data_IF_549911642725
#
_entry.id   IF_549911642725
#
_cell.length_a   1.000
_cell.length_b   1.000
_cell.length_c   1.000
_cell.angle_alpha   90.00
_cell.angle_beta   90.00
_cell.angle_gamma   90.00
#
_symmetry.space_group_name_H-M   'P 1'
#
loop_
_entity.id
_entity.type
_entity.pdbx_description
1 polymer ?
#
# COMPACT_ATOMS: atom_id res chain seq x y z
N UNK A 1 21.90 -16.01 -7.88
CA UNK A 1 21.58 -15.95 -9.03
C UNK A 1 21.32 -16.86 -10.41
N UNK A 2 20.33 -17.29 -11.08
CA UNK A 2 19.73 -18.53 -11.33
C UNK A 2 21.02 -18.67 -12.36
N UNK A 3 21.34 -19.77 -12.21
CA UNK A 3 22.48 -21.08 -13.13
C UNK A 3 22.52 -20.58 -14.48
N UNK A 4 21.11 -20.82 -15.31
CA UNK A 4 20.51 -20.22 -16.79
C UNK A 4 21.27 -18.51 -16.49
N UNK A 5 21.33 -17.98 -16.02
CA UNK A 5 21.04 -16.30 -16.21
C UNK A 5 23.02 -16.13 -16.11
N UNK A 6 23.57 -16.66 -15.55
CA UNK A 6 25.13 -16.88 -15.58
C UNK A 6 25.97 -16.87 -17.17
N UNK A 7 24.84 -18.21 -17.88
CA UNK A 7 25.19 -18.78 -19.16
C UNK A 7 25.15 -17.46 -20.25
N UNK A 8 24.00 -16.74 -19.69
CA UNK A 8 23.42 -15.96 -20.81
C UNK A 8 24.13 -14.35 -20.66
N UNK A 9 24.78 -14.37 -19.37
CA UNK A 9 25.94 -13.16 -19.09
C UNK A 9 26.90 -13.54 -19.60
N UNK A 10 27.43 -14.48 -20.00
CA UNK A 10 28.86 -14.82 -20.55
C UNK A 10 28.81 -14.66 -21.95
N UNK A 11 27.60 -14.99 -22.69
CA UNK A 11 27.46 -14.95 -23.92
C UNK A 11 26.71 -13.86 -24.63
N UNK A 12 26.57 -12.73 -23.93
CA UNK A 12 25.92 -11.59 -23.88
C UNK A 12 27.33 -10.17 -24.74
N UNK A 13 26.52 -9.60 -25.84
CA UNK A 13 27.41 -8.81 -26.56
C UNK A 13 27.72 -8.05 -26.03
N UNK A 14 26.36 -7.04 -25.25
CA UNK A 14 26.17 -6.19 -24.12
C UNK A 14 25.31 -6.62 -22.96
N UNK A 15 25.92 -6.04 -21.58
CA UNK A 15 25.31 -6.38 -20.77
C UNK A 15 25.21 -5.04 -19.66
N UNK A 16 24.03 -4.51 -19.75
CA UNK A 16 23.53 -3.39 -18.94
C UNK A 16 23.20 -3.71 -17.43
N UNK A 17 23.79 -3.30 -16.60
CA UNK A 17 23.29 -3.06 -15.48
C UNK A 17 22.67 -2.19 -14.55
N UNK A 18 21.43 -2.26 -14.55
CA UNK A 18 20.30 -1.19 -13.74
C UNK A 18 20.63 -1.02 -12.44
N UNK A 19 20.94 0.79 -11.75
CA UNK A 19 21.19 1.17 -10.71
C UNK A 19 19.85 1.75 -9.95
N UNK A 20 18.70 2.02 -10.50
CA UNK A 20 17.94 2.95 -10.05
C UNK A 20 16.46 2.19 -9.67
N UNK A 21 16.43 0.49 -9.41
CA UNK A 21 15.36 0.11 -8.97
C UNK A 21 16.05 -0.39 -7.29
N UNK A 22 17.37 -0.63 -7.21
CA UNK A 22 17.97 -0.96 -5.78
C UNK A 22 19.65 -0.37 -6.33
N UNK A 23 19.94 -0.20 -5.39
CA UNK A 23 21.10 0.09 -5.16
C UNK A 23 21.97 -0.89 -5.81
N UNK A 24 23.76 -0.30 -6.56
CA UNK A 24 24.01 -1.31 -6.67
C UNK A 24 25.39 -1.28 -5.84
N UNK A 25 25.75 -2.79 -5.03
CA UNK A 25 26.82 -2.93 -4.14
C UNK A 25 28.26 -3.07 -5.38
N UNK A 26 29.28 -2.41 -4.93
CA UNK A 26 30.89 -2.08 -5.56
C UNK A 26 30.99 -3.93 -5.68
N UNK A 27 30.84 -4.58 -4.74
CA UNK A 27 31.15 -6.12 -4.65
C UNK A 27 30.62 -6.93 -5.64
N UNK A 28 29.40 -6.61 -5.97
CA UNK A 28 28.45 -7.49 -7.24
C UNK A 28 28.22 -7.28 -8.17
N UNK A 29 29.21 -5.06 -8.30
CA UNK A 29 28.96 -4.73 -9.86
C UNK A 29 30.54 -5.41 -10.36
N UNK A 30 31.66 -5.69 -9.53
CA UNK A 30 32.63 -6.33 -10.03
C UNK A 30 32.57 -8.02 -10.11
N UNK A 31 31.59 -8.82 -9.38
CA UNK A 31 31.31 -10.19 -9.82
C UNK A 31 30.62 -9.96 -11.23
N UNK A 32 29.73 -9.49 -11.37
CA UNK A 32 28.85 -9.17 -12.72
C UNK A 32 29.96 -8.79 -13.92
N UNK A 33 30.84 -7.82 -13.47
CA UNK A 33 31.95 -7.58 -14.39
C UNK A 33 32.72 -8.16 -15.13
N UNK A 34 32.92 -9.36 -14.01
CA UNK A 34 33.62 -10.28 -14.60
C UNK A 34 33.61 -11.55 -15.13
N UNK A 35 31.76 -11.98 -15.10
CA UNK A 35 31.03 -12.35 -15.73
C UNK A 35 30.98 -12.33 -17.60
N UNK A 36 31.20 -10.96 -17.73
CA UNK A 36 30.63 -10.96 -19.06
C UNK A 36 32.18 -10.69 -19.92
N UNK A 37 31.69 -10.85 -20.90
CA UNK A 37 32.82 -11.66 -22.08
C UNK A 37 33.03 -10.33 -23.11
N UNK A 38 31.47 -9.65 -23.35
CA UNK A 38 31.27 -8.74 -23.84
C UNK A 38 31.61 -7.11 -23.12
N UNK A 39 30.78 -5.74 -23.55
CA UNK A 39 30.79 -4.87 -23.09
C UNK A 39 29.82 -4.94 -21.66
N UNK A 40 30.54 -4.31 -21.16
CA UNK A 40 29.65 -4.10 -19.56
C UNK A 40 29.18 -2.50 -19.28
N UNK A 41 28.12 -2.15 -18.70
CA UNK A 41 27.75 -0.79 -18.81
C UNK A 41 26.67 -0.75 -17.63
N UNK A 42 26.91 0.49 -16.64
CA UNK A 42 25.59 0.78 -15.84
C UNK A 42 24.58 1.78 -16.63
N UNK A 43 23.18 1.10 -16.01
CA UNK A 43 22.20 1.86 -16.98
C UNK A 43 21.80 2.31 -15.66
N UNK A 44 21.60 3.96 -16.02
CA UNK A 44 20.71 4.75 -15.08
C UNK A 44 19.19 4.85 -15.44
N UNK A 45 18.38 4.98 -14.89
CA UNK A 45 17.00 5.40 -14.97
C UNK A 45 16.53 6.29 -16.06
N UNK A 46 16.69 7.07 -16.57
CA UNK A 46 16.76 7.77 -17.93
C UNK A 46 16.87 6.74 -19.47
N UNK A 47 18.15 6.00 -19.39
CA UNK A 47 18.31 5.11 -19.91
C UNK A 47 17.77 4.21 -20.92
N UNK A 48 17.06 3.82 -19.51
CA UNK A 48 16.03 2.40 -19.16
C UNK A 48 14.92 2.64 -19.92
N UNK A 49 14.55 3.68 -19.20
CA UNK A 49 12.76 4.05 -19.85
C UNK A 49 13.07 5.03 -21.12
N UNK A 50 14.02 5.77 -21.49
CA UNK A 50 14.11 5.82 -22.69
C UNK A 50 14.22 5.03 -23.98
N UNK A 51 15.25 4.02 -23.49
CA UNK A 51 15.20 2.93 -24.13
C UNK A 51 16.15 2.48 -25.26
N UNK A 52 16.02 3.86 -26.05
CA UNK A 52 16.75 3.62 -27.91
C UNK A 52 17.61 3.19 -27.54
N UNK A 53 18.65 3.11 -27.11
CA UNK A 53 20.20 2.82 -26.94
C UNK A 53 20.07 1.56 -26.82
N UNK A 54 19.30 0.40 -25.98
CA UNK A 54 19.17 -0.76 -25.74
C UNK A 54 18.54 -1.23 -26.82
N UNK A 55 17.75 -0.89 -27.46
CA UNK A 55 16.88 -1.46 -28.54
C UNK A 55 17.34 -1.50 -29.69
N UNK A 56 17.86 -0.31 -29.91
CA UNK A 56 18.85 -0.52 -31.13
C UNK A 56 20.21 -1.33 -30.97
N UNK A 57 20.54 -1.34 -30.15
CA UNK A 57 22.00 -2.78 -29.85
C UNK A 57 21.13 -4.26 -29.85
N UNK A 58 20.25 -3.99 -29.88
CA UNK A 58 19.17 -5.32 -29.39
C UNK A 58 18.75 -6.08 -30.66
N UNK A 59 19.31 -4.67 -31.97
CA UNK A 59 18.82 -5.40 -33.27
C UNK A 59 19.54 -6.47 -34.02
N UNK A 60 21.10 -6.35 -33.23
CA UNK A 60 21.62 -7.00 -34.00
C UNK A 60 22.93 -8.11 -33.37
N UNK A 61 22.30 -7.54 -32.23
CA UNK A 61 23.31 -8.25 -30.94
C UNK A 61 22.61 -8.88 -29.55
N UNK A 62 23.04 -9.69 -28.95
CA UNK A 62 22.52 -10.69 -27.98
C UNK A 62 22.79 -9.40 -26.93
N UNK A 63 21.57 -8.57 -25.98
CA UNK A 63 21.63 -8.12 -25.47
C UNK A 63 21.11 -8.29 -23.89
N UNK A 64 21.45 -8.45 -22.79
CA UNK A 64 21.43 -8.22 -21.37
C UNK A 64 20.86 -6.87 -20.44
N UNK A 65 19.82 -6.73 -20.23
CA UNK A 65 19.39 -5.64 -18.84
C UNK A 65 19.14 -6.68 -17.70
N UNK A 66 20.19 -6.39 -16.80
CA UNK A 66 20.41 -7.47 -15.47
C UNK A 66 19.46 -5.82 -14.20
N UNK A 67 18.58 -6.35 -13.19
CA UNK A 67 18.03 -6.07 -12.29
C UNK A 67 18.29 -6.24 -11.28
N UNK A 68 18.00 -6.02 -10.11
CA UNK A 68 17.93 -6.51 -9.02
C UNK A 68 17.15 -7.66 -8.55
N UNK A 69 16.83 -8.69 -7.82
CA UNK A 69 15.76 -9.06 -7.73
C UNK A 69 15.28 -9.73 -9.03
N UNK A 70 14.11 -9.64 -9.11
CA UNK A 70 12.73 -10.28 -10.40
C UNK A 70 12.51 -9.12 -10.92
N UNK A 71 13.17 -8.67 -12.56
CA UNK A 71 12.78 -7.87 -13.29
C UNK A 71 10.88 -7.20 -13.68
N UNK A 72 10.17 -7.88 -13.00
CA UNK A 72 8.77 -7.59 -12.96
C UNK A 72 7.88 -7.15 -12.05
N UNK A 73 8.66 -7.14 -10.61
CA UNK A 73 8.31 -7.17 -9.12
C UNK A 73 8.84 -5.80 -8.83
N UNK A 74 7.90 -4.74 -8.86
CA UNK A 74 7.47 -2.86 -8.43
C UNK A 74 8.95 -2.18 -9.40
N UNK A 75 8.67 -2.96 -10.87
CA UNK A 75 9.50 -2.21 -11.66
C UNK A 75 8.59 -2.03 -13.29
N UNK A 76 9.02 -1.00 -13.80
CA UNK A 76 8.44 -1.12 -15.33
C UNK A 76 9.23 -1.85 -16.03
N UNK A 77 10.15 -2.76 -16.13
CA UNK A 77 10.57 -3.13 -17.24
C UNK A 77 10.36 -3.99 -18.44
N UNK A 78 8.68 -4.47 -18.16
CA UNK A 78 7.99 -4.86 -18.83
C UNK A 78 7.71 -3.82 -19.61
N UNK A 79 7.55 -2.50 -19.89
CA UNK A 79 7.32 -1.93 -20.66
C UNK A 79 8.49 -2.30 -22.09
N UNK A 80 10.04 -1.75 -21.56
CA UNK A 80 10.74 -1.82 -22.48
C UNK A 80 10.57 -3.08 -23.24
N UNK A 81 10.60 -4.43 -22.63
CA UNK A 81 10.35 -5.65 -23.17
C UNK A 81 8.98 -5.35 -23.86
N UNK A 82 7.54 -5.23 -24.08
CA UNK A 82 6.96 -4.57 -24.78
C UNK A 82 7.56 -3.77 -26.03
N UNK A 83 8.10 -2.62 -26.05
CA UNK A 83 8.44 -2.33 -26.96
C UNK A 83 9.42 -2.90 -28.24
N UNK A 84 10.09 -3.74 -27.57
CA UNK A 84 11.14 -4.79 -27.81
C UNK A 84 10.32 -5.47 -28.71
N UNK A 85 9.14 -6.28 -28.45
CA UNK A 85 8.69 -7.04 -29.38
C UNK A 85 7.47 -6.62 -30.38
N UNK A 86 7.35 -4.92 -30.52
CA UNK A 86 6.79 -4.61 -31.14
C UNK A 86 7.43 -3.76 -32.11
N UNK A 87 8.81 -4.00 -32.21
CA UNK A 87 9.81 -3.31 -33.15
C UNK A 87 10.44 -5.22 -33.83
N UNK A 88 9.93 -6.04 -33.36
CA UNK A 88 9.78 -7.81 -33.77
C UNK A 88 11.61 -8.41 -33.67
N UNK A 89 11.78 -7.34 -32.09
CA UNK A 89 12.93 -7.63 -31.40
C UNK A 89 12.75 -8.97 -30.86
N UNK A 90 13.22 -10.19 -30.69
CA UNK A 90 13.27 -10.96 -29.57
C UNK A 90 13.68 -10.97 -28.21
N UNK A 91 12.92 -11.11 -27.27
CA UNK A 91 13.24 -11.27 -25.80
C UNK A 91 12.43 -12.27 -25.30
N UNK A 92 13.48 -12.79 -24.46
CA UNK A 92 13.57 -13.86 -23.47
C UNK A 92 13.48 -13.30 -21.79
N UNK A 93 13.15 -13.84 -21.27
CA UNK A 93 13.15 -12.90 -19.34
C UNK A 93 13.29 -14.08 -18.53
N UNK A 94 14.75 -13.98 -18.01
CA UNK A 94 14.35 -14.97 -16.77
C UNK A 94 14.44 -14.29 -15.44
N UNK A 95 13.51 -15.04 -14.76
CA UNK A 95 12.74 -14.59 -13.27
C UNK A 95 14.10 -14.79 -12.71
N UNK A 96 13.97 -14.58 -11.49
CA UNK A 96 14.66 -14.57 -10.13
C UNK A 96 13.87 -14.41 -8.47
N UNK A 97 14.96 -14.47 -7.62
CA UNK A 97 13.73 -13.97 -6.23
C UNK A 97 13.54 -12.90 -6.05
N UNK A 98 12.59 -12.04 -5.54
CA UNK A 98 12.22 -10.61 -5.50
C UNK A 98 12.38 -10.80 -3.99
N UNK A 99 12.56 -9.61 -3.50
CA UNK A 99 12.73 -9.02 -2.25
C UNK A 99 11.25 -9.24 -1.24
N UNK A 100 10.60 -8.55 -1.92
CA UNK A 100 8.93 -9.04 -1.65
C UNK A 100 8.67 -10.71 -1.46
N UNK A 101 8.64 -11.51 -2.43
CA UNK A 101 8.15 -12.79 -2.31
C UNK A 101 9.41 -13.60 -0.52
N UNK A 102 10.58 -12.92 -0.64
CA UNK A 102 11.57 -13.15 0.20
C UNK A 102 10.92 -12.83 1.28
N UNK A 103 11.10 -11.86 1.90
CA UNK A 103 10.31 -10.98 3.09
C UNK A 103 9.19 -11.63 3.65
N UNK A 104 8.12 -11.89 2.78
CA UNK A 104 6.97 -12.91 3.77
C UNK A 104 6.90 -13.59 3.82
N UNK A 105 8.12 -15.19 3.07
CA UNK A 105 8.49 -16.21 3.72
C UNK A 105 9.15 -16.11 4.65
N UNK A 106 10.05 -15.47 4.93
CA UNK A 106 10.94 -15.16 6.27
C UNK A 106 10.30 -14.73 7.25
N UNK A 107 9.45 -14.20 7.13
CA UNK A 107 8.67 -13.86 7.95
C UNK A 107 7.86 -14.80 8.86
N UNK A 108 7.51 -16.07 7.95
CA UNK A 108 5.87 -16.92 7.34
C UNK A 108 4.88 -16.54 7.86
N UNK A 109 4.74 -15.12 7.01
CA UNK A 109 2.94 -14.99 6.62
C UNK A 109 2.87 -15.71 5.09
N UNK A 110 1.61 -15.98 5.22
CA UNK A 110 0.75 -16.79 4.14
C UNK A 110 0.98 -16.22 3.17
N UNK A 111 1.24 -15.76 1.88
CA UNK A 111 1.36 -14.97 0.63
C UNK A 111 0.44 -14.57 0.22
N UNK A 112 -1.27 -15.62 0.66
CA UNK A 112 -2.43 -15.50 -0.66
C UNK A 112 -2.82 -14.21 0.71
N UNK A 113 -2.36 -13.71 1.64
CA UNK A 113 -2.59 -12.50 2.50
C UNK A 113 -2.42 -11.37 2.53
N UNK A 114 -1.25 -11.12 1.08
CA UNK A 114 -0.56 -10.01 0.93
C UNK A 114 -1.81 -9.70 -0.45
N UNK A 115 -2.48 -8.17 0.43
CA UNK A 115 -2.79 -7.35 0.02
C UNK A 115 -2.45 -6.72 -1.42
N UNK A 116 -2.56 -5.59 -1.87
CA UNK A 116 -2.48 -4.26 -3.11
C UNK A 116 -0.65 -3.86 -1.90
N UNK A 117 0.39 -3.66 -2.70
CA UNK A 117 1.22 -3.39 -2.12
C UNK A 117 1.58 -1.84 -2.83
N UNK A 118 2.52 -1.11 -1.88
CA UNK A 118 2.44 0.13 -1.80
C UNK A 118 3.66 0.62 -2.16
N UNK A 119 4.03 2.04 -2.39
CA UNK A 119 5.57 2.19 -1.95
C UNK A 119 5.02 3.86 -1.27
N UNK A 120 5.55 4.32 0.06
CA UNK A 120 5.99 5.50 0.24
C UNK A 120 6.97 6.36 -0.20
N UNK A 121 7.04 7.81 -0.62
CA UNK A 121 8.39 7.98 -1.44
C UNK A 121 7.88 9.92 -0.11
N UNK A 122 9.12 10.02 -0.08
CA UNK A 122 9.24 11.12 0.95
C UNK A 122 8.74 12.82 0.54
N UNK A 123 8.15 12.76 -0.37
CA UNK A 123 7.10 13.69 -0.64
C UNK A 123 5.45 13.51 -0.01
N UNK A 124 5.29 14.41 1.06
CA UNK A 124 4.34 13.79 2.01
C UNK A 124 2.49 14.05 0.97
N UNK A 125 2.78 14.51 0.26
CA UNK A 125 1.63 15.02 -0.55
C UNK A 125 1.29 12.95 -1.29
N UNK A 126 2.27 12.32 -1.53
CA UNK A 126 2.15 11.42 -2.33
C UNK A 126 1.74 9.65 -1.17
N UNK A 127 1.75 10.08 0.62
CA UNK A 127 1.12 9.58 1.43
C UNK A 127 -0.46 8.82 1.61
N UNK A 128 -1.27 9.94 1.10
CA UNK A 128 -2.33 9.22 0.53
C UNK A 128 -2.79 8.60 -0.13
N UNK A 129 -1.84 7.96 -0.93
CA UNK A 129 -2.67 7.07 -1.99
C UNK A 129 -2.48 5.64 -1.04
N UNK A 130 -0.71 5.37 -0.54
CA UNK A 130 -0.64 4.44 0.61
C UNK A 130 -1.72 4.23 1.71
N UNK A 131 -2.05 5.21 1.88
CA UNK A 131 -2.88 5.53 3.80
C UNK A 131 -4.28 4.55 2.95
N UNK A 132 -4.76 5.24 1.96
CA UNK A 132 -5.72 5.11 1.39
C UNK A 132 -5.84 2.92 0.94
N UNK A 133 -4.76 2.45 0.37
CA UNK A 133 -4.37 1.17 0.36
C UNK A 133 -4.50 0.31 1.15
N UNK A 134 -3.50 1.00 2.14
CA UNK A 134 -3.70 0.25 3.26
C UNK A 134 -4.64 0.20 4.22
N UNK A 135 -5.74 1.03 4.57
CA UNK A 135 -6.97 0.86 4.71
C UNK A 135 -7.84 -0.16 4.15
N UNK A 136 -7.82 0.06 2.49
CA UNK A 136 -8.48 -0.88 2.16
C UNK A 136 -8.08 -2.64 2.15
N UNK A 137 -6.47 -3.01 2.04
CA UNK A 137 -6.34 -4.59 2.67
C UNK A 137 -6.67 -4.47 4.14
N UNK A 138 -6.76 -3.68 5.20
CA UNK A 138 -7.31 -3.88 6.72
C UNK A 138 -8.86 -4.08 6.64
N UNK A 139 -9.42 -3.27 5.73
CA UNK A 139 -10.68 -3.69 5.58
C UNK A 139 -11.10 -5.21 5.08
N UNK A 140 -10.28 -5.65 4.09
CA UNK A 140 -10.47 -7.28 3.94
C UNK A 140 -9.58 -8.20 4.26
N UNK A 141 -8.83 -7.46 5.35
CA UNK A 141 -8.11 -8.41 6.32
C UNK A 141 -6.69 -8.86 5.81
N UNK A 142 -6.39 -8.22 4.57
CA UNK A 142 -5.07 -8.27 3.88
C UNK A 142 -3.87 -8.12 4.94
N UNK A 143 -2.25 -8.41 4.40
CA UNK A 143 -1.53 -7.69 5.19
C UNK A 143 -0.87 -6.20 3.68
N UNK A 144 -0.57 -5.18 4.27
CA UNK A 144 0.32 -4.20 3.32
C UNK A 144 1.54 -4.05 3.27
N UNK A 145 2.23 -4.57 2.19
CA UNK A 145 3.89 -4.75 2.12
C UNK A 145 3.46 -2.86 1.51
N UNK A 146 4.70 -2.40 2.24
CA UNK A 146 4.60 -1.13 2.26
C UNK A 146 6.53 -0.76 1.55
N UNK A 147 6.67 -0.88 0.20
CA UNK A 147 7.77 -0.23 -0.26
C UNK A 147 8.77 1.14 -0.13
N UNK A 148 9.56 1.71 0.18
CA UNK A 148 10.17 2.70 0.91
C UNK A 148 11.16 2.95 -0.73
N UNK A 149 11.16 4.65 -0.55
CA UNK A 149 11.42 4.93 -1.85
C UNK A 149 13.21 4.88 -1.61
N UNK A 150 13.51 4.71 -2.58
CA UNK A 150 15.12 4.86 -3.85
C UNK A 150 15.42 6.12 -4.32
N UNK A 151 15.80 7.03 -4.03
CA UNK A 151 16.26 7.48 -5.10
C UNK A 151 17.58 7.64 -5.06
N UNK A 152 17.95 7.16 -7.22
CA UNK A 152 19.39 6.80 -7.77
C UNK A 152 20.32 8.15 -7.07
N UNK A 153 19.68 9.27 -7.85
CA UNK A 153 20.36 10.07 -7.82
C UNK A 153 21.10 11.00 -6.52
N UNK A 154 20.51 10.84 -5.74
CA UNK A 154 20.96 11.48 -4.16
C UNK A 154 21.03 10.34 -3.08
N UNK A 155 21.32 9.42 -3.93
CA UNK A 155 22.02 8.27 -3.22
C UNK A 155 21.11 7.58 -1.73
N UNK A 156 19.62 8.33 -1.71
CA UNK A 156 18.71 8.39 -0.53
C UNK A 156 17.73 7.52 -0.29
N UNK A 157 17.64 6.50 0.77
CA UNK A 157 16.37 5.76 0.98
C UNK A 157 15.33 6.57 2.29
N UNK A 158 14.40 6.46 2.10
CA UNK A 158 13.21 6.91 3.12
C UNK A 158 13.51 5.80 4.54
N UNK A 159 13.88 6.55 5.08
CA UNK A 159 13.95 5.66 6.61
C UNK A 159 12.26 5.28 7.21
N UNK A 160 12.33 4.16 7.95
CA UNK A 160 10.92 3.70 7.74
C UNK A 160 9.97 4.20 9.16
N UNK A 161 10.95 4.76 10.07
CA UNK A 161 10.33 5.88 11.10
C UNK A 161 10.05 7.08 10.65
N UNK A 162 10.50 7.50 9.06
CA UNK A 162 10.05 8.99 8.56
C UNK A 162 8.57 8.47 7.95
N UNK A 163 8.42 7.53 7.21
CA UNK A 163 7.64 6.38 6.93
C UNK A 163 6.54 6.21 7.55
N UNK A 164 6.73 5.68 9.19
CA UNK A 164 5.62 5.57 10.07
C UNK A 164 4.96 6.88 10.24
N UNK A 165 5.80 7.93 10.87
CA UNK A 165 5.57 9.23 11.09
C UNK A 165 4.31 9.89 10.15
N UNK A 166 4.82 9.72 9.02
CA UNK A 166 3.86 10.14 8.08
C UNK A 166 2.67 9.59 7.26
N UNK A 167 2.63 8.28 7.81
CA UNK A 167 0.97 7.93 8.26
C UNK A 167 0.56 8.38 9.32
N UNK A 168 0.82 8.54 10.15
CA UNK A 168 0.04 9.11 11.71
C UNK A 168 -0.18 10.11 11.39
N UNK A 169 0.53 10.91 10.63
CA UNK A 169 0.27 12.52 10.42
C UNK A 169 -0.95 12.62 9.35
N UNK A 170 -0.41 11.67 8.27
CA UNK A 170 -2.34 11.79 7.41
C UNK A 170 -3.17 11.30 8.36
N UNK A 171 -3.17 10.27 8.76
CA UNK A 171 -4.43 9.62 9.98
C UNK A 171 -4.78 10.82 10.99
N UNK A 172 -3.75 11.94 11.50
CA UNK A 172 -4.72 12.87 12.01
C UNK A 172 -5.37 13.88 11.13
N UNK A 173 -5.17 14.15 9.99
CA UNK A 173 -5.79 14.75 9.07
C UNK A 173 -7.24 13.42 8.37
N UNK A 174 -7.01 12.40 8.12
CA UNK A 174 -8.22 11.77 7.65
C UNK A 174 -8.84 10.88 8.66
N UNK A 175 -9.12 10.81 9.87
CA UNK A 175 -9.47 10.65 11.00
C UNK A 175 -10.39 8.82 10.79
N UNK A 176 -9.75 8.17 10.53
CA UNK A 176 -10.32 6.97 10.30
C UNK A 176 -9.88 6.05 10.54
N UNK A 177 -8.60 6.10 11.81
CA UNK A 177 -8.62 5.00 12.76
C UNK A 177 -7.93 3.60 11.89
N UNK A 178 -7.03 4.11 10.83
CA UNK A 178 -6.83 2.97 10.24
C UNK A 178 -4.90 2.87 11.05
N UNK A 179 -4.09 3.50 11.24
CA UNK A 179 -3.37 3.34 11.81
C UNK A 179 -3.29 4.28 13.15
N UNK A 180 -2.09 3.68 13.97
CA UNK A 180 -2.36 4.60 15.49
C UNK A 180 -0.52 4.25 15.95
N UNK A 181 -0.46 4.35 17.06
CA UNK A 181 1.03 4.36 17.79
C UNK A 181 0.68 2.70 18.46
N UNK A 182 -0.22 2.13 18.26
CA UNK A 182 -0.94 1.03 18.59
C UNK A 182 -0.59 -0.20 17.80
N UNK A 183 -0.66 0.11 16.23
CA UNK A 183 -0.58 -0.74 15.30
C UNK A 183 0.51 -1.39 14.81
N UNK A 184 0.55 -2.52 14.89
CA UNK A 184 1.02 -3.68 14.69
C UNK A 184 1.72 -4.11 13.30
N UNK A 185 2.94 -3.45 13.52
CA UNK A 185 3.99 -3.80 11.80
C UNK A 185 5.21 -4.66 12.00
N UNK A 186 5.81 -5.14 11.05
CA UNK A 186 7.14 -5.90 10.90
C UNK A 186 8.15 -4.90 9.99
N UNK A 187 9.33 -4.25 9.91
CA UNK A 187 10.38 -3.92 9.30
C UNK A 187 11.53 -4.48 9.03
N UNK A 188 11.50 -5.71 8.09
CA UNK A 188 12.20 -6.59 7.31
C UNK A 188 13.36 -5.26 6.65
N UNK A 189 14.58 -5.51 6.82
CA UNK A 189 15.64 -4.59 6.66
C UNK A 189 17.31 -5.89 6.14
N UNK A 190 17.07 -5.19 4.77
CA UNK A 190 18.02 -5.96 4.56
C UNK A 190 17.79 -7.33 3.62
N UNK A 191 16.84 -7.72 3.47
CA UNK A 191 16.36 -9.26 3.14
C UNK A 191 17.16 -9.88 2.33
N UNK A 192 17.67 -11.21 2.37
CA UNK A 192 18.26 -11.77 1.15
C UNK A 192 20.59 -11.28 1.34
N UNK A 193 20.29 -10.40 2.46
CA UNK A 193 21.87 -10.43 2.15
C UNK A 193 22.23 -11.26 3.80
N UNK A 194 23.65 -10.84 4.10
CA UNK A 194 24.31 -11.37 5.27
C UNK A 194 24.10 -10.67 6.40
N UNK A 195 23.28 -9.49 6.26
CA UNK A 195 23.16 -8.41 7.68
C UNK A 195 21.71 -8.49 7.57
N UNK A 196 20.91 -9.30 7.28
CA UNK A 196 19.17 -9.57 7.21
C UNK A 196 19.06 -9.17 8.54
N UNK A 197 17.87 -8.19 8.78
CA UNK A 197 17.14 -7.91 10.15
C UNK A 197 15.76 -7.99 10.27
N UNK A 198 14.98 -8.72 11.04
CA UNK A 198 13.50 -7.96 10.90
C UNK A 198 12.82 -8.11 12.35
N UNK A 199 12.23 -6.78 12.47
CA UNK A 199 11.83 -6.37 13.13
C UNK A 199 10.38 -6.01 13.58
N UNK A 200 9.95 -6.62 14.74
CA UNK A 200 8.22 -6.60 15.00
C UNK A 200 7.48 -5.72 15.96
N UNK A 201 6.84 -5.39 16.23
CA UNK A 201 5.95 -4.55 17.10
C UNK A 201 5.26 -3.70 16.75
N UNK A 202 4.83 -2.95 17.83
CA UNK A 202 4.12 -1.68 17.71
C UNK A 202 4.79 -0.45 16.96
N UNK A 203 4.59 0.60 16.53
CA UNK A 203 4.93 1.80 15.67
C UNK A 203 5.15 2.33 16.94
N UNK A 204 4.73 2.85 18.11
CA UNK A 204 5.93 3.39 19.36
C UNK A 204 6.84 2.61 19.37
N UNK A 205 7.18 1.08 19.54
CA UNK A 205 7.96 0.29 19.97
C UNK A 205 9.17 0.98 19.15
N UNK A 206 8.66 0.27 17.00
CA UNK A 206 9.55 0.65 16.29
C UNK A 206 10.04 2.06 15.67
N UNK A 207 9.60 3.35 16.74
CA UNK A 207 10.00 4.57 16.40
C UNK A 207 11.39 4.78 17.18
N UNK A 208 11.17 3.88 18.03
CA UNK A 208 12.42 3.88 19.04
C UNK A 208 14.11 3.39 18.50
N UNK A 209 13.69 2.38 17.68
CA UNK A 209 14.52 1.59 17.27
C UNK A 209 15.63 2.07 16.01
N UNK A 210 16.56 1.44 15.54
CA UNK A 210 17.70 1.53 14.65
C UNK A 210 17.94 -0.01 13.80
N UNK A 211 17.37 0.68 12.32
CA UNK A 211 17.14 -0.18 11.48
C UNK A 211 18.37 -0.99 10.88
N UNK A 212 19.60 0.19 11.05
CA UNK A 212 20.85 -0.32 10.28
C UNK A 212 20.62 0.57 8.74
N UNK A 213 21.61 0.10 7.89
CA UNK A 213 21.48 0.11 6.82
C UNK A 213 20.54 -0.12 5.86
N UNK A 214 20.03 0.55 4.95
CA UNK A 214 19.15 0.27 3.80
C UNK A 214 19.50 -0.91 3.06
N UNK A 215 18.64 -1.68 2.47
CA UNK A 215 16.98 -1.29 2.10
C UNK A 215 16.11 -1.82 3.34
N UNK A 216 15.59 -1.08 3.30
CA UNK A 216 13.74 -1.88 4.77
C UNK A 216 12.81 -1.87 3.52
N UNK A 217 11.52 -2.13 4.13
CA UNK A 217 10.65 -2.23 3.72
C UNK A 217 9.61 -2.13 5.16
N UNK A 218 8.30 -2.06 5.21
CA UNK A 218 7.38 -1.78 6.55
C UNK A 218 6.64 -3.23 5.71
N UNK A 219 6.08 -3.77 6.64
CA UNK A 219 4.50 -4.71 6.44
C UNK A 219 3.82 -3.93 7.62
N UNK A 220 1.80 -3.78 7.39
CA UNK A 220 1.83 -3.84 8.34
C UNK A 220 0.23 -4.92 8.38
N UNK A 221 0.27 -5.67 9.34
CA UNK A 221 -0.39 -7.23 9.48
C UNK A 221 -1.92 -6.51 9.02
N UNK A 222 -2.89 -7.62 8.53
CA UNK A 222 -3.83 -7.76 8.33
C UNK A 222 -4.31 -8.23 9.47
N UNK A 223 -5.23 -9.73 8.75
CA UNK A 223 -6.08 -10.29 9.93
C UNK A 223 -4.85 -11.59 10.17
N UNK A 224 -4.58 -11.60 11.29
CA UNK A 224 -3.50 -12.90 11.64
C UNK A 224 -4.09 -14.62 11.89
N UNK A 225 -3.14 -15.42 10.79
CA UNK A 225 -3.85 -16.62 11.35
C UNK A 225 -2.98 -17.13 12.49
N UNK A 226 -3.05 -17.98 13.42
CA UNK A 226 -2.31 -18.15 14.60
C UNK A 226 -0.58 -18.90 14.29
N UNK A 227 -0.41 -19.67 12.66
CA UNK A 227 0.74 -19.75 12.82
C UNK A 227 1.41 -19.01 12.01
N UNK A 228 0.70 -17.78 11.55
CA UNK A 228 1.66 -16.35 11.42
C UNK A 228 1.93 -15.47 12.38
N UNK A 229 1.07 -15.70 13.47
CA UNK A 229 1.61 -15.35 15.01
C UNK A 229 2.91 -15.94 15.48
N UNK A 230 2.44 -17.34 15.44
CA UNK A 230 3.73 -18.22 15.96
C UNK A 230 4.93 -17.69 15.34
N UNK A 231 5.10 -17.47 13.67
CA UNK A 231 6.14 -17.61 13.24
C UNK A 231 6.61 -16.15 13.42
N UNK A 232 5.88 -15.44 13.41
CA UNK A 232 6.41 -13.71 14.01
C UNK A 232 7.00 -13.80 15.12
N UNK A 233 6.38 -14.83 16.04
CA UNK A 233 7.10 -14.48 17.34
C UNK A 233 8.47 -14.96 17.32
N UNK A 234 8.40 -16.19 16.61
CA UNK A 234 9.81 -17.30 16.78
C UNK A 234 11.18 -16.59 15.67
N UNK A 235 10.64 -16.17 14.58
CA UNK A 235 11.71 -15.61 13.52
C UNK A 235 11.65 -14.18 13.37
N UNK A 236 11.21 -13.56 14.38
CA UNK A 236 11.27 -11.77 14.32
C UNK A 236 12.18 -11.60 15.66
N UNK A 237 12.91 -10.20 15.56
CA UNK A 237 13.43 -9.27 16.79
C UNK A 237 11.64 -8.96 17.37
N UNK A 238 10.98 -9.59 18.06
CA UNK A 238 9.98 -9.15 18.56
C UNK A 238 9.98 -8.35 19.79
N UNK A 239 9.58 -7.10 19.99
CA UNK A 239 9.00 -6.01 20.51
C UNK A 239 7.86 -6.35 21.35
N UNK A 240 6.72 -6.40 20.96
CA UNK A 240 5.64 -7.06 20.97
C UNK A 240 4.93 -7.94 20.73
N UNK A 241 3.70 -8.14 21.52
CA UNK A 241 2.77 -9.52 20.55
C UNK A 241 2.41 -9.25 19.37
N UNK A 242 2.59 -10.21 18.58
CA UNK A 242 1.12 -10.00 17.56
C UNK A 242 0.34 -9.55 17.15
N UNK A 243 -0.42 -8.94 16.94
CA UNK A 243 -1.50 -8.53 16.81
C UNK A 243 -1.75 -7.89 15.32
N UNK A 244 -3.63 -8.04 15.66
CA UNK A 244 -4.45 -8.74 14.19
C UNK A 244 -4.93 -6.35 14.41
N UNK A 245 -4.33 -5.83 13.52
CA UNK A 245 -5.30 -4.44 12.98
C UNK A 245 -6.33 -4.55 12.19
N UNK A 246 -6.57 -5.50 11.44
CA UNK A 246 -7.66 -5.57 10.76
C UNK A 246 -9.16 -5.61 11.45
N UNK A 247 -9.05 -6.19 12.74
CA UNK A 247 -10.34 -6.21 13.76
C UNK A 247 -11.39 -4.87 14.08
N UNK A 248 -10.53 -3.71 14.60
CA UNK A 248 -11.51 -2.61 14.58
C UNK A 248 -11.43 -1.84 13.61
N UNK A 249 -11.24 -1.97 12.12
CA UNK A 249 -11.29 -1.30 11.07
C UNK A 249 -12.66 -1.14 10.81
N UNK A 250 -13.37 -0.03 10.10
CA UNK A 250 -14.80 -0.07 10.16
C UNK A 250 -14.60 0.54 8.53
N UNK A 251 -15.76 -0.13 7.66
CA UNK A 251 -15.64 0.54 5.99
C UNK A 251 -16.39 1.93 6.05
N UNK A 252 -15.60 2.85 4.92
CA UNK A 252 -16.34 4.01 4.74
C UNK A 252 -17.86 4.61 5.39
N UNK A 253 -18.69 3.49 4.83
CA UNK A 253 -19.94 2.80 4.98
C UNK A 253 -20.46 3.28 6.62
N UNK A 254 -19.71 2.34 6.94
CA UNK A 254 -20.04 2.42 8.71
C UNK A 254 -19.77 3.55 9.32
N UNK A 255 -18.43 3.89 9.27
CA UNK A 255 -18.19 5.38 9.92
C UNK A 255 -19.52 6.17 9.39
N UNK A 256 -19.70 6.68 8.02
CA UNK A 256 -20.30 7.21 7.91
C UNK A 256 -21.96 7.18 8.46
N UNK A 257 -22.47 5.89 8.63
CA UNK A 257 -23.67 5.62 9.10
C UNK A 257 -23.46 5.80 11.02
N UNK A 258 -22.35 5.57 11.43
CA UNK A 258 -22.72 5.63 12.76
C UNK A 258 -22.46 7.40 12.97
N UNK A 259 -22.12 8.23 12.25
CA UNK A 259 -21.65 9.63 12.46
C UNK A 259 -23.02 10.19 12.21
N UNK A 260 -23.66 10.35 10.71
CA UNK A 260 -24.83 10.60 10.49
C UNK A 260 -25.50 10.46 10.96
N UNK A 261 -26.11 8.80 11.18
CA UNK A 261 -27.39 8.82 11.67
C UNK A 261 -27.96 9.28 13.09
N UNK A 262 -26.74 9.38 14.02
CA UNK A 262 -27.29 10.02 15.56
C UNK A 262 -27.70 11.99 14.88
N UNK A 263 -26.83 12.39 14.38
CA UNK A 263 -27.04 13.63 13.63
C UNK A 263 -28.09 13.96 13.27
N UNK A 264 -28.58 13.13 12.19
CA UNK A 264 -30.28 13.65 11.56
C UNK A 264 -31.08 13.38 11.94
N UNK A 265 -30.94 12.27 13.38
CA UNK A 265 -31.98 12.01 14.47
C UNK A 265 -32.15 12.65 14.94
N UNK A 266 -31.29 13.66 15.30
CA UNK A 266 -31.13 14.87 16.46
C UNK A 266 -31.85 15.95 15.66
N UNK A 267 -31.35 16.54 14.90
CA UNK A 267 -31.87 17.31 13.85
C UNK A 267 -33.32 17.55 13.38
N UNK A 268 -33.74 15.77 13.44
CA UNK A 268 -35.19 15.56 12.88
C UNK A 268 -36.40 15.65 14.24
N UNK A 269 -35.46 15.52 15.48
CA UNK A 269 -36.20 16.03 16.51
C UNK A 269 -36.40 17.28 17.42
N UNK A 270 -35.14 17.96 16.67
CA UNK A 270 -35.29 19.44 16.84
C UNK A 270 -36.45 20.12 16.07
N UNK A 271 -36.48 19.82 14.93
CA UNK A 271 -37.45 20.37 13.45
C UNK A 271 -39.04 19.60 14.02
N UNK A 272 -39.36 18.86 14.27
CA UNK A 272 -40.50 18.02 14.68
C UNK A 272 -41.79 18.80 15.41
N UNK A 273 -41.25 19.80 16.35
CA UNK A 273 -41.99 20.76 17.01
C UNK A 273 -42.65 21.74 16.19
N UNK A 274 -42.02 21.88 15.16
CA UNK A 274 -42.19 23.34 14.20
C UNK A 274 -43.36 23.54 13.61
N UNK A 275 -43.58 21.88 13.24
CA UNK A 275 -44.38 21.48 12.24
C UNK A 275 -45.69 20.29 12.46
N UNK A 276 -45.64 20.37 14.27
CA UNK A 276 -46.85 19.45 14.80
C UNK A 276 -48.30 19.74 14.80
N UNK A 277 -48.80 20.83 14.04
CA UNK A 277 -50.07 21.36 13.77
C UNK A 277 -50.10 21.26 12.15
N UNK A 278 -49.28 21.13 11.19
CA UNK A 278 -49.04 21.36 9.89
C UNK A 278 -49.44 19.11 9.04
N UNK A 279 -50.53 19.05 9.10
CA UNK A 279 -50.84 17.42 8.53
C UNK A 279 -50.12 17.51 7.21
N UNK A 280 -50.17 18.50 6.45
CA UNK A 280 -48.75 18.73 5.16
C UNK A 280 -47.42 18.01 5.19
N UNK A 281 -47.12 18.31 6.54
CA UNK A 281 -45.50 17.72 6.61
C UNK A 281 -45.26 16.48 7.85
N UNK A 282 -46.64 15.60 8.08
CA UNK A 282 -46.65 14.49 8.85
C UNK A 282 -45.78 13.53 8.12
N UNK A 283 -46.32 13.53 6.82
CA UNK A 283 -45.74 12.20 5.71
C UNK A 283 -44.39 12.63 5.75
N UNK A 284 -43.87 14.01 5.46
CA UNK A 284 -42.48 14.13 5.29
C UNK A 284 -41.70 13.55 6.72
N UNK A 285 -42.17 14.02 7.93
CA UNK A 285 -41.47 13.99 8.83
C UNK A 285 -41.71 12.40 9.24
N UNK A 286 -42.09 11.60 8.89
CA UNK A 286 -42.86 10.07 9.22
C UNK A 286 -41.46 9.35 8.14
N UNK A 287 -41.53 9.75 6.90
CA UNK A 287 -40.58 9.54 5.57
C UNK A 287 -38.81 9.81 5.93
N UNK A 288 -39.15 11.02 7.04
CA UNK A 288 -37.50 11.03 7.27
C UNK A 288 -37.04 10.21 8.32
N UNK A 289 -38.00 10.26 9.20
CA UNK A 289 -37.66 8.92 10.44
C UNK A 289 -37.55 7.59 10.02
N UNK A 290 -38.77 7.10 8.99
CA UNK A 290 -38.19 5.63 8.04
C UNK A 290 -37.10 5.27 7.60
N UNK A 291 -36.22 6.37 6.70
CA UNK A 291 -35.50 6.65 6.33
C UNK A 291 -33.93 6.18 7.33
N UNK A 292 -33.95 7.38 8.27
CA UNK A 292 -33.26 6.55 9.13
C UNK A 292 -33.25 4.91 9.59
N UNK A 293 -34.49 4.44 9.79
CA UNK A 293 -34.11 3.54 10.54
C UNK A 293 -34.07 2.20 9.50
N UNK A 294 -34.54 2.90 8.09
CA UNK A 294 -33.77 1.88 7.00
C UNK A 294 -32.70 2.24 7.01
N UNK A 295 -31.73 2.82 6.99
CA UNK A 295 -30.28 3.53 7.30
C UNK A 295 -30.34 2.36 7.81
N UNK A 296 -30.16 1.96 9.33
CA UNK A 296 -29.54 1.17 10.54
C UNK A 296 -29.43 0.09 9.83
N UNK A 297 -31.06 -0.57 9.39
CA UNK A 297 -31.80 -1.89 9.00
C UNK A 297 -30.92 -2.21 7.64
N UNK A 298 -30.44 -1.38 6.44
CA UNK A 298 -29.58 -2.05 5.61
C UNK A 298 -28.16 -2.09 6.00
N UNK A 299 -27.27 -1.19 7.15
CA UNK A 299 -26.24 -1.98 7.03
C UNK A 299 -26.21 -3.21 8.34
N UNK A 300 -27.12 -3.56 8.77
CA UNK A 300 -27.44 -4.69 9.71
C UNK A 300 -26.87 -5.99 9.21
N UNK A 301 -28.00 -5.61 8.01
CA UNK A 301 -28.06 -6.39 6.51
C UNK A 301 -26.78 -6.22 5.50
N UNK A 302 -25.92 -5.66 6.02
CA UNK A 302 -24.75 -5.28 5.35
C UNK A 302 -24.76 -4.65 3.75
N UNK A 303 -26.18 -3.98 3.93
CA UNK A 303 -25.85 -3.30 2.37
C UNK A 303 -25.90 -1.88 2.67
N UNK A 304 -24.30 -1.88 2.82
CA UNK A 304 -23.81 -0.55 3.07
C UNK A 304 -24.00 0.72 2.20
N UNK A 305 -24.44 0.16 0.92
CA UNK A 305 -24.72 1.41 -0.02
C UNK A 305 -26.30 1.59 -0.21
N UNK A 306 -27.01 1.28 0.16
CA UNK A 306 -28.45 1.37 0.66
C UNK A 306 -28.57 2.23 1.92
N UNK A 307 -27.52 1.75 2.99
CA UNK A 307 -27.52 2.54 4.45
C UNK A 307 -27.09 3.84 3.81
N UNK A 308 -25.80 4.29 3.27
CA UNK A 308 -25.57 5.40 2.85
C UNK A 308 -26.88 6.30 2.04
N UNK A 309 -27.25 5.44 1.30
CA UNK A 309 -28.21 6.56 0.28
C UNK A 309 -29.30 6.58 1.22
N UNK A 310 -29.81 5.62 2.72
CA UNK A 310 -31.39 6.07 2.72
C UNK A 310 -30.81 7.25 4.30
N UNK A 311 -29.47 7.56 4.78
CA UNK A 311 -29.11 8.08 5.22
C UNK A 311 -29.45 9.59 4.72
N UNK A 312 -28.62 9.14 3.64
CA UNK A 312 -28.77 10.80 2.62
C UNK A 312 -30.03 11.07 2.46
N UNK A 313 -31.21 10.41 1.89
CA UNK A 313 -32.73 11.21 1.65
C UNK A 313 -33.17 11.58 2.65
N UNK A 314 -33.01 11.29 4.21
CA UNK A 314 -33.17 11.39 5.50
C UNK A 314 -33.12 13.11 5.73
N UNK A 315 -31.61 13.05 5.59
CA UNK A 315 -30.82 14.25 5.67
C UNK A 315 -31.55 15.41 5.02
N UNK A 316 -31.41 14.82 3.92
CA UNK A 316 -31.97 15.80 2.63
C UNK A 316 -33.45 16.44 2.75
N UNK A 317 -34.27 15.50 3.22
CA UNK A 317 -35.62 15.95 3.92
C UNK A 317 -35.22 17.30 4.96
N UNK A 318 -34.70 16.65 6.11
CA UNK A 318 -34.68 17.16 7.57
C UNK A 318 -34.04 18.66 7.12
N UNK A 319 -33.39 18.80 5.91
CA UNK A 319 -33.03 20.10 6.02
C UNK A 319 -33.44 21.27 4.92
N UNK A 320 -34.30 20.35 4.10
CA UNK A 320 -35.10 21.28 3.44
C UNK A 320 -36.30 21.55 4.48
N UNK A 321 -36.82 20.71 5.65
CA UNK A 321 -37.47 21.20 6.59
C UNK A 321 -37.01 22.48 7.63
N UNK A 322 -35.73 22.44 7.66
CA UNK A 322 -35.26 23.29 8.76
C UNK A 322 -34.92 24.42 7.74
N UNK A 323 -34.57 24.72 6.25
CA UNK A 323 -34.67 25.80 5.30
C UNK A 323 -36.03 26.60 5.60
N UNK A 324 -36.80 25.86 5.29
CA UNK A 324 -38.78 26.08 5.18
C UNK A 324 -38.89 26.87 6.78
N UNK A 325 -38.11 26.95 8.03
CA UNK A 325 -38.36 26.95 8.69
C UNK A 325 -37.27 29.00 9.11
N UNK A 326 -36.35 28.92 7.91
CA UNK A 326 -35.43 29.77 8.15
C UNK A 326 -34.28 29.53 9.44
N UNK A 327 -34.23 28.17 9.76
CA UNK A 327 -33.17 27.56 10.34
C UNK A 327 -32.05 26.97 9.70
N UNK A 328 -30.61 27.34 9.94
CA UNK A 328 -29.81 26.30 9.30
C UNK A 328 -29.68 25.68 9.34
N UNK A 329 -29.40 24.56 7.62
CA UNK A 329 -28.79 23.04 7.92
C UNK A 329 -27.76 22.91 9.14
N UNK A 330 -28.27 21.46 9.31
CA UNK A 330 -27.11 21.41 10.48
C UNK A 330 -25.70 20.92 10.10
N UNK A 331 -25.72 20.84 8.79
CA UNK A 331 -24.45 19.99 8.30
C UNK A 331 -24.16 20.52 7.40
#
# INVERSE_FOLDING_TARGET
>A
MPSESIKIIEKADLVYLESFTSPIYVKHEEEIKNLVHGDFKIAKRWMVEDGKEILNASRSSIVVLLSYGDPYIATTHIELRTRARLEDIETKTIHSTSAITAMIGEIGLQFYKVGKIVTIMSDKKSVTTPYTTIFKNLIEGLHSIILLEYNEDQNFFLDPKTAILSLLDIEKEQKRKVVSNDTFAIVPSRVGMKTQKITSGKFSDLLKMDFGEPPHSIIITGKLHFTESDAINALTDCLSKPADNSNDIKSISIQMIEKYVPMVREALNEIKPFYSDAKEFQDILQNAELYIDDAENFLKEGKDENAVLSIGYADGLVDALRIAKGIDPKM
#
